data_IF_669006121973
#
_entry.id   IF_669006121973
#
_cell.length_a   1.000
_cell.length_b   1.000
_cell.length_c   1.000
_cell.angle_alpha   90.00
_cell.angle_beta   90.00
_cell.angle_gamma   90.00
#
_symmetry.space_group_name_H-M   'P 1'
#
loop_
_entity.id
_entity.type
_entity.pdbx_description
1 polymer ?
#
# COMPACT_ATOMS: atom_id res chain seq x y z
N UNK A 1 26.59 -18.45 -4.40
CA UNK A 1 25.42 -18.23 -5.24
C UNK A 1 24.75 -17.30 -6.01
N UNK A 2 24.70 -16.78 -7.45
CA UNK A 2 24.17 -16.22 -8.09
C UNK A 2 22.51 -15.68 -7.34
N UNK A 3 22.73 -14.53 -7.14
CA UNK A 3 20.87 -14.57 -7.00
C UNK A 3 19.93 -14.36 -8.22
N UNK A 4 18.84 -15.48 -8.23
CA UNK A 4 18.12 -15.61 -9.24
C UNK A 4 17.35 -13.83 -9.90
N UNK A 5 17.66 -13.42 -10.89
CA UNK A 5 17.30 -12.03 -11.28
C UNK A 5 15.66 -12.36 -12.12
N UNK A 6 14.74 -11.55 -11.70
CA UNK A 6 13.52 -11.67 -11.63
C UNK A 6 13.10 -10.78 -13.63
N UNK A 7 13.26 -11.14 -14.68
CA UNK A 7 12.45 -11.00 -15.95
C UNK A 7 11.64 -10.82 -16.26
N UNK A 8 10.29 -11.64 -15.65
CA UNK A 8 9.20 -11.32 -15.70
C UNK A 8 8.48 -11.60 -14.49
N UNK A 9 7.44 -10.79 -14.29
CA UNK A 9 6.59 -11.05 -12.88
C UNK A 9 5.15 -10.34 -13.31
N UNK A 10 4.32 -11.12 -11.98
CA UNK A 10 2.70 -10.82 -12.09
C UNK A 10 3.10 -9.81 -10.80
N UNK A 11 1.95 -8.54 -11.57
CA UNK A 11 1.65 -7.72 -10.11
C UNK A 11 0.22 -8.53 -9.62
N UNK A 12 0.28 -8.94 -8.33
CA UNK A 12 -1.07 -9.57 -7.49
C UNK A 12 -2.07 -8.45 -6.35
N UNK A 13 -2.16 -7.78 -7.72
CA UNK A 13 -3.06 -6.26 -7.01
C UNK A 13 -4.38 -6.15 -8.19
N UNK A 14 -5.43 -5.77 -8.07
CA UNK A 14 -6.87 -5.21 -8.87
C UNK A 14 -7.01 -3.70 -8.30
N UNK A 15 -6.23 -3.51 -7.93
CA UNK A 15 -6.29 -2.01 -7.45
C UNK A 15 -4.80 -1.23 -7.90
N UNK A 16 -6.32 -0.19 -9.15
CA UNK A 16 -5.35 -0.17 -9.88
C UNK A 16 -4.17 1.43 -9.66
N UNK A 17 -4.42 2.40 -8.15
CA UNK A 17 -3.79 3.07 -7.47
C UNK A 17 -2.64 2.29 -7.46
N UNK A 18 -2.33 0.89 -6.45
CA UNK A 18 -1.28 0.19 -6.21
C UNK A 18 -0.59 -0.35 -7.56
N UNK A 19 -1.59 -1.03 -8.09
CA UNK A 19 -0.69 -1.54 -9.96
C UNK A 19 0.30 -0.18 -10.76
N UNK A 20 -0.46 1.08 -10.52
CA UNK A 20 0.28 2.02 -11.34
C UNK A 20 1.54 2.09 -10.23
N UNK A 21 1.63 2.76 -9.00
CA UNK A 21 2.65 3.05 -7.72
C UNK A 21 3.64 1.61 -8.57
N UNK A 22 3.40 0.48 -8.21
CA UNK A 22 4.86 -0.39 -8.01
C UNK A 22 5.00 -1.16 -9.56
N UNK A 23 4.41 -0.87 -10.56
CA UNK A 23 4.95 -0.80 -11.76
C UNK A 23 5.95 0.16 -12.28
N UNK A 24 5.73 1.59 -11.87
CA UNK A 24 6.59 3.05 -12.14
C UNK A 24 7.96 2.25 -11.08
N UNK A 25 7.71 1.48 -10.02
CA UNK A 25 9.10 1.21 -9.22
C UNK A 25 9.91 0.34 -10.11
N UNK A 26 9.40 -0.77 -10.46
CA UNK A 26 9.73 -2.33 -11.40
C UNK A 26 10.98 -1.49 -12.57
N UNK A 27 12.31 -1.85 -12.52
CA UNK A 27 13.03 -1.60 -13.56
C UNK A 27 12.79 -2.07 -15.33
N UNK A 28 12.36 -0.70 -16.00
CA UNK A 28 11.70 -1.23 -17.95
C UNK A 28 12.17 -2.50 -18.59
N UNK A 29 13.49 -2.92 -18.07
CA UNK A 29 13.97 -4.47 -18.49
C UNK A 29 13.10 -5.39 -17.94
N UNK A 30 11.99 -5.44 -16.45
CA UNK A 30 11.53 -6.38 -16.42
C UNK A 30 9.58 -6.56 -16.97
N UNK A 31 9.71 -7.61 -17.74
CA UNK A 31 8.54 -7.67 -18.21
C UNK A 31 7.01 -7.82 -16.91
N UNK A 32 6.35 -7.13 -17.14
CA UNK A 32 5.52 -7.04 -16.04
C UNK A 32 3.94 -7.09 -16.83
N UNK A 33 3.54 -8.21 -16.23
CA UNK A 33 2.27 -9.14 -16.51
C UNK A 33 1.07 -8.49 -15.08
N UNK A 34 0.11 -8.74 -15.95
CA UNK A 34 -0.83 -7.65 -14.81
C UNK A 34 -2.10 -8.72 -14.97
N UNK A 35 -2.88 -8.90 -14.35
CA UNK A 35 -3.94 -9.85 -14.04
C UNK A 35 -5.27 -9.58 -14.91
N UNK A 36 -5.28 -8.70 -15.70
CA UNK A 36 -6.64 -8.15 -16.59
C UNK A 36 -7.15 -9.36 -17.50
N UNK A 37 -6.43 -10.21 -17.42
CA UNK A 37 -6.85 -11.34 -18.28
C UNK A 37 -7.39 -12.51 -17.65
N UNK A 38 -7.22 -12.19 -16.23
CA UNK A 38 -8.04 -13.53 -15.53
C UNK A 38 -9.20 -12.50 -14.83
N UNK A 39 -10.01 -13.76 -15.00
CA UNK A 39 -11.30 -13.84 -13.92
C UNK A 39 -11.28 -13.46 -12.58
N UNK A 40 -10.11 -14.38 -12.12
CA UNK A 40 -9.60 -14.13 -10.91
C UNK A 40 -9.97 -13.07 -9.91
N UNK A 41 -10.68 -13.48 -8.81
CA UNK A 41 -11.56 -12.36 -7.79
C UNK A 41 -10.33 -12.71 -6.40
N UNK A 42 -9.93 -11.28 -6.24
CA UNK A 42 -9.29 -10.84 -5.18
C UNK A 42 -9.17 -12.22 -3.99
N UNK A 43 -7.98 -13.28 -3.61
CA UNK A 43 -8.57 -13.57 -2.56
C UNK A 43 -8.88 -13.24 -1.16
N UNK A 44 -9.64 -13.92 -0.37
CA UNK A 44 -9.68 -13.31 0.86
C UNK A 44 -8.55 -12.98 1.65
N UNK A 45 -8.62 -11.63 2.28
CA UNK A 45 -7.30 -11.42 3.53
C UNK A 45 -7.82 -11.59 4.82
N UNK A 46 -7.17 -13.23 5.12
CA UNK A 46 -7.21 -13.62 6.20
C UNK A 46 -6.19 -13.49 7.57
N UNK A 47 -4.97 -12.72 6.72
CA UNK A 47 -4.24 -13.22 7.84
C UNK A 47 -4.42 -11.34 8.91
N UNK A 48 -3.84 -11.46 10.22
CA UNK A 48 -3.94 -10.43 10.99
C UNK A 48 -2.85 -9.28 10.68
N UNK A 49 -1.85 -9.79 9.28
CA UNK A 49 -0.82 -8.88 8.81
C UNK A 49 -0.65 -8.20 7.95
N UNK A 50 -0.39 -7.41 7.71
CA UNK A 50 0.15 -6.68 6.11
C UNK A 50 1.04 -7.89 5.67
N UNK A 51 2.46 -8.15 6.40
CA UNK A 51 3.11 -9.27 5.51
C UNK A 51 2.05 -10.27 5.04
N UNK A 52 1.20 -10.92 6.18
CA UNK A 52 0.59 -12.23 5.76
C UNK A 52 -0.29 -12.07 5.08
N UNK A 53 -1.41 -11.03 4.74
CA UNK A 53 -1.65 -10.72 4.04
C UNK A 53 -1.23 -10.75 2.31
N UNK A 54 -0.03 -9.58 2.19
CA UNK A 54 0.34 -9.68 1.25
C UNK A 54 1.17 -11.06 0.68
N UNK A 55 1.55 -11.44 1.35
CA UNK A 55 2.03 -13.16 1.11
C UNK A 55 0.68 -13.92 0.70
N UNK A 56 -0.15 -14.34 1.35
CA UNK A 56 -1.34 -14.63 1.00
C UNK A 56 -1.16 -14.35 -0.72
N UNK A 57 -1.91 -13.05 -0.98
CA UNK A 57 -2.19 -13.00 -2.52
C UNK A 57 -0.91 -13.09 -3.41
N UNK A 58 0.42 -13.06 -2.93
CA UNK A 58 1.74 -13.45 -4.04
C UNK A 58 1.38 -15.11 -4.22
N UNK A 59 0.95 -16.00 -3.25
CA UNK A 59 1.05 -17.31 -3.58
C UNK A 59 0.17 -17.55 -3.98
N UNK A 60 -1.79 -16.76 -4.00
CA UNK A 60 -2.78 -17.01 -5.12
C UNK A 60 -2.74 -17.10 -6.28
N UNK A 61 -1.83 -15.73 -6.32
CA UNK A 61 -1.70 -15.31 -7.89
C UNK A 61 -0.70 -16.13 -8.66
N UNK A 62 -0.11 -16.26 -8.38
CA UNK A 62 1.33 -16.73 -8.60
C UNK A 62 1.11 -18.45 -8.80
N UNK A 63 0.48 -19.35 -8.06
CA UNK A 63 -0.28 -20.28 -8.80
C UNK A 63 -1.23 -20.40 -9.39
N UNK A 64 -2.31 -19.13 -9.47
CA UNK A 64 -2.95 -19.24 -10.48
C UNK A 64 -2.68 -18.88 -12.26
N UNK A 65 -1.24 -18.23 -12.13
CA UNK A 65 -0.94 -17.68 -12.79
C UNK A 65 0.31 -18.95 -13.77
N UNK A 66 0.93 -19.43 -12.72
CA UNK A 66 2.26 -20.25 -12.94
C UNK A 66 3.19 -19.39 -13.14
N UNK A 67 3.13 -17.85 -12.57
CA UNK A 67 4.39 -16.57 -12.74
C UNK A 67 5.03 -16.50 -10.92
N UNK A 68 6.27 -16.34 -11.23
CA UNK A 68 6.57 -15.29 -10.30
C UNK A 68 5.67 -13.78 -10.19
N UNK A 69 5.35 -13.79 -8.89
CA UNK A 69 4.27 -12.92 -8.38
C UNK A 69 4.53 -11.92 -6.89
N UNK A 70 4.34 -10.65 -7.73
CA UNK A 70 4.71 -9.39 -6.62
C UNK A 70 3.08 -8.95 -6.05
N UNK A 71 2.99 -9.47 -4.69
CA UNK A 71 1.79 -8.62 -4.16
C UNK A 71 2.00 -7.81 -3.08
N UNK A 72 0.85 -6.62 -3.00
CA UNK A 72 0.93 -6.08 -1.85
C UNK A 72 -0.11 -5.63 -0.55
N UNK A 73 0.53 -5.64 0.38
CA UNK A 73 -1.02 -5.11 1.30
C UNK A 73 -0.58 -3.90 1.78
N UNK A 74 -1.27 -3.03 1.76
CA UNK A 74 -0.99 -1.14 2.70
C UNK A 74 -2.07 -0.85 3.00
N UNK A 75 -1.88 -0.02 4.34
CA UNK A 75 -2.62 0.70 5.01
C UNK A 75 -2.05 1.84 6.16
N UNK A 76 -3.15 2.62 6.17
CA UNK A 76 -3.00 3.54 6.70
C UNK A 76 -3.21 3.04 8.94
N UNK A 77 -2.54 3.57 9.28
CA UNK A 77 -1.93 3.13 10.90
C UNK A 77 -2.52 4.39 11.72
N UNK A 78 -3.02 4.69 12.61
CA UNK A 78 -3.39 6.33 13.22
C UNK A 78 -3.29 6.03 14.50
N UNK A 79 -2.63 6.69 15.76
CA UNK A 79 -1.96 6.17 16.68
C UNK A 79 -3.25 6.02 17.82
N UNK A 80 -3.85 7.51 17.38
CA UNK A 80 -5.06 7.63 18.42
C UNK A 80 -6.56 6.73 18.54
N UNK A 81 -6.25 6.16 17.75
CA UNK A 81 -7.54 4.86 16.70
C UNK A 81 -6.87 3.47 16.83
N UNK A 82 -5.54 3.34 17.82
CA UNK A 82 -5.28 1.45 18.32
C UNK A 82 -4.56 1.00 16.80
N UNK A 83 -3.74 2.24 16.17
CA UNK A 83 -3.59 1.81 14.14
C UNK A 83 -4.43 1.30 13.61
N UNK A 84 -6.08 1.57 13.87
CA UNK A 84 -6.87 1.54 12.76
C UNK A 84 -6.71 2.69 12.41
N UNK A 85 -7.38 2.78 10.73
CA UNK A 85 -7.92 1.46 10.15
C UNK A 85 -6.86 0.02 9.76
N UNK A 86 -5.69 0.26 9.85
CA UNK A 86 -4.87 -0.95 9.91
C UNK A 86 -5.22 -1.51 8.52
N UNK A 87 -5.08 -3.11 8.56
CA UNK A 87 -5.42 -3.84 7.40
C UNK A 87 -6.56 -3.94 6.74
N UNK A 88 -7.29 -2.84 7.46
CA UNK A 88 -8.80 -2.76 7.07
C UNK A 88 -8.83 -1.67 6.26
N UNK A 89 -7.74 -1.03 6.03
CA UNK A 89 -7.73 0.64 5.04
C UNK A 89 -8.82 0.51 3.80
N UNK A 90 -9.02 -0.60 3.36
CA UNK A 90 -9.37 -0.70 1.92
C UNK A 90 -10.89 -0.99 2.49
N UNK A 91 -11.32 -1.71 3.57
CA UNK A 91 -12.47 -2.19 3.72
C UNK A 91 -13.72 -0.91 4.43
N UNK A 92 -12.89 -0.07 4.77
CA UNK A 92 -13.54 1.27 5.30
C UNK A 92 -14.13 2.14 3.98
N UNK A 93 -13.54 2.19 3.01
CA UNK A 93 -13.91 2.87 1.85
C UNK A 93 -15.50 2.17 1.05
N UNK A 94 -15.83 1.06 1.77
CA UNK A 94 -17.20 -0.08 1.26
C UNK A 94 -16.95 -0.52 0.09
N UNK A 95 -18.08 -1.40 -0.34
CA UNK A 95 -17.81 -2.46 -1.52
C UNK A 95 -17.99 -1.10 -2.86
N UNK A 96 -17.87 0.26 -2.97
CA UNK A 96 -17.63 0.69 -3.83
C UNK A 96 -16.03 1.48 -4.26
N UNK A 97 -15.05 1.00 -3.23
CA UNK A 97 -13.77 1.43 -2.91
C UNK A 97 -14.25 3.08 -3.11
N UNK A 98 -14.82 3.81 -2.25
CA UNK A 98 -15.11 5.01 -1.77
C UNK A 98 -14.30 5.31 -0.47
N UNK A 99 -12.93 6.26 -0.96
CA UNK A 99 -12.24 6.64 -0.18
C UNK A 99 -12.55 7.86 0.89
N UNK A 100 -13.78 8.87 0.34
CA UNK A 100 -14.68 10.02 0.83
C UNK A 100 -14.92 9.40 1.76
N UNK A 101 -15.91 8.26 1.77
CA UNK A 101 -16.80 8.04 3.46
C UNK A 101 -15.49 7.50 4.20
N UNK A 102 -14.31 6.31 3.52
CA UNK A 102 -13.26 6.24 4.37
C UNK A 102 -12.43 6.89 5.47
N UNK A 103 -12.58 8.00 4.37
CA UNK A 103 -11.57 9.63 5.21
C UNK A 103 -12.81 10.25 6.54
N UNK A 104 -14.11 10.46 5.61
CA UNK A 104 -15.06 11.01 6.79
C UNK A 104 -15.03 10.31 7.98
N UNK A 105 -14.99 8.63 7.73
CA UNK A 105 -15.08 7.45 8.98
C UNK A 105 -14.00 8.11 9.82
N UNK A 106 -12.55 8.27 9.32
CA UNK A 106 -11.57 8.09 10.13
C UNK A 106 -11.30 9.86 11.00
N UNK A 107 -12.05 10.96 10.54
CA UNK A 107 -12.07 12.38 10.94
C UNK A 107 -13.20 11.55 11.61
N UNK A 108 -14.59 11.17 12.21
CA UNK A 108 -15.47 10.74 13.05
C UNK A 108 -14.67 10.43 13.97
N UNK A 109 -13.99 9.14 13.92
CA UNK A 109 -13.02 8.58 14.93
C UNK A 109 -12.89 9.13 15.91
N UNK A 110 -11.94 10.48 15.13
CA UNK A 110 -10.50 10.46 15.75
C UNK A 110 -11.62 12.03 16.96
N UNK A 111 -12.39 12.60 15.73
CA UNK A 111 -12.91 13.64 16.99
C UNK A 111 -14.27 12.62 17.98
N UNK A 112 -14.39 11.65 17.65
CA UNK A 112 -15.08 11.00 18.96
C UNK A 112 -13.86 10.53 20.41
N UNK A 113 -12.38 10.73 19.49
CA UNK A 113 -11.50 10.36 20.93
C UNK A 113 -10.99 11.21 21.36
N UNK A 114 -10.69 12.39 20.44
CA UNK A 114 -9.99 13.69 21.16
C UNK A 114 -10.91 14.50 20.66
N UNK A 115 -11.70 15.78 21.36
CA UNK A 115 -12.90 16.55 20.56
C UNK A 115 -11.41 17.87 20.15
N UNK A 116 -10.97 17.99 20.95
CA UNK A 116 -9.46 18.94 20.97
C UNK A 116 -8.57 18.64 19.42
N UNK A 117 -8.23 17.28 19.06
CA UNK A 117 -7.36 16.86 18.22
C UNK A 117 -7.10 18.10 17.12
N UNK A 118 -7.97 18.91 16.66
CA UNK A 118 -7.25 19.74 15.69
C UNK A 118 -5.83 20.52 16.48
N UNK A 119 -6.30 20.86 17.73
CA UNK A 119 -4.80 21.45 18.00
C UNK A 119 -3.73 20.30 18.19
N UNK A 120 -3.92 19.41 18.22
CA UNK A 120 -2.38 18.42 18.36
C UNK A 120 -2.02 17.95 16.94
N UNK A 121 -0.91 17.47 16.52
CA UNK A 121 -0.47 16.26 15.55
C UNK A 121 -0.84 14.48 16.17
N UNK A 122 -1.70 15.01 15.37
CA UNK A 122 -1.99 13.25 15.49
C UNK A 122 -0.86 12.51 14.41
N UNK A 123 -0.58 11.86 15.57
CA UNK A 123 0.93 10.38 14.63
C UNK A 123 -0.36 9.91 13.79
N UNK A 124 0.42 9.06 12.53
CA UNK A 124 -0.12 7.87 11.86
C UNK A 124 0.99 7.54 11.00
N UNK A 125 1.37 6.51 10.05
CA UNK A 125 2.30 6.00 9.04
C UNK A 125 1.20 5.06 8.47
N UNK A 126 2.03 5.29 6.99
CA UNK A 126 1.36 4.41 5.91
C UNK A 126 2.35 3.23 6.08
N UNK A 127 2.27 2.02 5.72
CA UNK A 127 2.62 0.18 6.00
C UNK A 127 2.72 0.13 4.68
N UNK A 128 3.36 -0.58 3.94
CA UNK A 128 3.42 -1.99 2.47
C UNK A 128 4.30 -2.69 2.87
N UNK A 129 3.54 -4.02 3.23
CA UNK A 129 4.16 -5.32 2.82
C UNK A 129 4.16 -5.64 1.57
N UNK A 130 5.42 -5.91 0.92
CA UNK A 130 4.99 -6.72 -0.29
C UNK A 130 5.68 -7.81 -0.06
N UNK A 131 5.37 -8.89 -0.93
CA UNK A 131 6.01 -10.30 -0.87
C UNK A 131 5.69 -10.66 -2.24
N UNK A 132 7.00 -11.17 -2.03
CA UNK A 132 7.69 -11.87 -4.03
C UNK A 132 6.97 -13.59 -3.75
N UNK A 133 6.99 -14.31 -4.64
CA UNK A 133 6.53 -15.27 -4.44
C UNK A 133 6.60 -16.12 -5.70
N UNK A 134 7.05 -17.41 -6.02
CA UNK A 134 7.04 -17.84 -7.09
C UNK A 134 7.73 -19.53 -7.07
N UNK A 135 7.25 -21.01 -7.32
CA UNK A 135 7.44 -22.38 -7.22
C UNK A 135 8.79 -22.34 -7.01
N UNK A 136 9.91 -21.94 -7.49
CA UNK A 136 11.30 -22.06 -7.75
C UNK A 136 11.68 -20.44 -7.24
N UNK A 137 11.27 -19.54 -6.67
CA UNK A 137 12.02 -18.69 -6.28
C UNK A 137 11.82 -18.37 -4.83
N UNK A 138 12.83 -17.95 -3.95
CA UNK A 138 12.95 -18.50 -2.69
C UNK A 138 12.13 -16.81 -2.11
N UNK A 139 10.97 -17.53 -1.48
CA UNK A 139 9.83 -16.03 -1.15
C UNK A 139 10.90 -15.05 0.07
N UNK A 140 10.26 -13.96 -0.41
CA UNK A 140 10.37 -12.41 0.15
C UNK A 140 9.74 -12.28 0.36
N UNK A 141 9.35 -11.31 2.16
CA UNK A 141 8.40 -10.55 2.26
C UNK A 141 8.99 -9.25 3.00
N UNK A 142 8.96 -8.58 3.14
CA UNK A 142 9.21 -6.84 3.27
C UNK A 142 8.29 -5.98 3.51
N UNK A 143 8.62 -4.85 4.79
CA UNK A 143 7.73 -3.83 4.85
C UNK A 143 8.47 -2.83 4.76
N UNK A 144 8.13 -1.49 3.99
CA UNK A 144 8.14 -0.16 4.35
C UNK A 144 7.24 0.35 4.53
N UNK A 145 7.45 1.55 5.41
CA UNK A 145 6.45 2.17 6.50
C UNK A 145 7.11 4.30 6.33
N UNK A 146 6.17 4.78 6.39
CA UNK A 146 6.38 6.18 6.54
C UNK A 146 5.81 7.00 7.58
N UNK A 147 6.47 7.52 8.50
CA UNK A 147 5.56 8.50 9.49
C UNK A 147 5.11 9.53 9.23
N UNK A 148 4.04 10.36 9.61
CA UNK A 148 3.60 11.26 9.36
C UNK A 148 2.27 11.36 10.76
N UNK A 149 1.32 12.77 9.92
CA UNK A 149 0.59 12.92 10.72
C UNK A 149 -0.73 13.38 9.68
N UNK A 150 -2.03 13.26 10.34
CA UNK A 150 -3.51 13.62 9.96
C UNK A 150 -3.18 15.02 10.30
N UNK A 151 -3.82 15.65 8.49
CA UNK A 151 -4.26 16.51 8.24
C UNK A 151 -5.67 16.96 9.00
N UNK A 152 -5.91 18.74 9.08
CA UNK A 152 -6.97 18.94 9.87
C UNK A 152 -7.97 19.06 9.15
N UNK A 153 -7.99 19.08 8.19
CA UNK A 153 -8.74 18.97 6.53
C UNK A 153 -7.97 17.81 5.38
N UNK A 154 -9.26 17.56 4.42
CA UNK A 154 -8.89 17.55 3.20
C UNK A 154 -8.43 17.84 2.48
N UNK A 155 -6.96 17.89 1.49
CA UNK A 155 -6.26 18.58 0.80
C UNK A 155 -5.62 17.99 -0.48
N UNK A 156 -5.70 18.53 -1.41
CA UNK A 156 -5.55 17.83 -2.62
C UNK A 156 -6.09 17.11 -3.27
N UNK A 157 -6.10 16.43 -4.70
CA UNK A 157 -6.95 15.55 -5.11
C UNK A 157 -6.00 14.48 -5.69
N UNK A 158 -4.64 14.59 -5.38
CA UNK A 158 -3.79 13.52 -6.12
C UNK A 158 -3.83 11.94 -5.49
N UNK A 159 -2.81 10.97 -6.03
CA UNK A 159 -2.66 9.81 -5.35
C UNK A 159 -3.84 9.32 -5.56
N UNK A 160 -4.30 8.64 -4.33
CA UNK A 160 -5.45 7.94 -4.06
C UNK A 160 -5.69 7.60 -2.35
N UNK A 161 -6.39 6.81 -2.19
CA UNK A 161 -7.22 6.61 -0.49
C UNK A 161 -6.91 7.57 0.27
N UNK A 162 -6.03 7.27 1.40
CA UNK A 162 -5.81 8.63 2.14
C UNK A 162 -5.30 9.39 1.81
N UNK A 163 -4.03 9.36 0.76
CA UNK A 163 -3.36 10.66 0.48
C UNK A 163 -3.45 11.93 0.93
N UNK A 164 -4.95 12.51 0.81
CA UNK A 164 -5.48 13.63 1.02
C UNK A 164 -5.51 14.66 2.33
N UNK A 165 -5.20 13.13 3.25
CA UNK A 165 -5.41 13.45 4.94
C UNK A 165 -4.20 13.46 5.46
N UNK A 166 -2.72 12.38 4.76
CA UNK A 166 -1.96 12.46 5.55
C UNK A 166 -0.53 13.42 4.99
N UNK A 167 -0.21 13.48 6.23
CA UNK A 167 1.49 14.47 5.91
C UNK A 167 2.48 14.13 6.72
N UNK A 168 3.34 13.71 5.54
CA UNK A 168 4.64 12.69 5.70
C UNK A 168 5.41 13.76 6.54
N UNK A 169 6.45 12.96 7.97
CA UNK A 169 7.10 13.48 8.22
C UNK A 169 8.09 14.42 7.44
N UNK A 170 8.35 15.47 7.99
CA UNK A 170 9.39 16.87 7.25
C UNK A 170 8.75 17.15 6.06
N UNK A 171 7.35 16.92 6.07
CA UNK A 171 7.02 18.05 4.98
C UNK A 171 5.10 18.95 5.62
N UNK A 172 5.12 20.21 4.89
CA UNK A 172 3.82 20.78 5.23
C UNK A 172 2.66 20.80 4.01
N UNK A 173 3.26 19.55 3.39
CA UNK A 173 1.57 18.94 2.39
C UNK A 173 1.73 17.84 2.47
N UNK A 174 -0.04 17.70 2.60
CA UNK A 174 -0.60 16.30 2.25
C UNK A 174 -0.18 15.31 1.02
N UNK A 175 0.06 14.05 0.66
CA UNK A 175 -0.02 13.14 -0.16
C UNK A 175 -1.00 13.74 -0.89
N UNK A 176 -1.90 13.97 -1.02
CA UNK A 176 -2.96 14.29 -1.98
C UNK A 176 -2.29 15.78 -3.11
N UNK A 177 -1.45 16.66 -1.96
CA UNK A 177 -1.09 17.66 -2.63
C UNK A 177 0.32 17.14 -3.17
N UNK A 178 1.04 16.47 -3.49
CA UNK A 178 2.28 16.06 -3.64
C UNK A 178 1.78 15.99 -5.57
N UNK A 179 2.98 16.14 -6.20
CA UNK A 179 3.55 15.72 -7.74
C UNK A 179 3.64 13.73 -7.52
N UNK A 180 3.17 13.15 -8.00
CA UNK A 180 3.28 11.49 -8.05
C UNK A 180 5.03 11.10 -8.06
N UNK A 181 5.70 12.48 -8.78
CA UNK A 181 6.95 12.01 -8.89
C UNK A 181 7.80 12.22 -7.07
N UNK A 182 7.16 12.76 -6.70
CA UNK A 182 7.92 13.45 -5.41
C UNK A 182 7.47 12.45 -4.38
N UNK A 183 5.96 12.36 -4.43
CA UNK A 183 5.64 11.22 -3.47
C UNK A 183 6.05 9.61 -3.42
N UNK A 184 6.32 9.33 -4.99
CA UNK A 184 7.11 8.18 -5.21
C UNK A 184 8.36 7.80 -4.97
N UNK A 185 9.19 8.99 -4.47
CA UNK A 185 10.48 8.75 -3.42
C UNK A 185 10.86 8.68 -1.96
N UNK A 186 9.90 8.76 -1.53
CA UNK A 186 9.47 8.94 -0.09
C UNK A 186 8.67 8.26 0.06
N UNK A 187 7.38 7.56 -0.47
CA UNK A 187 6.53 7.05 0.67
C UNK A 187 6.56 5.16 0.92
N UNK A 188 5.89 4.78 1.80
CA UNK A 188 6.04 3.16 2.06
C UNK A 188 6.04 2.26 1.19
N UNK A 189 5.67 2.61 0.04
CA UNK A 189 5.78 1.06 -1.43
C UNK A 189 7.12 1.20 -1.69
N UNK A 190 7.65 2.81 -2.14
CA UNK A 190 9.13 2.93 -2.12
C UNK A 190 10.12 2.28 -1.40
N UNK A 191 10.01 2.60 0.14
CA UNK A 191 10.89 2.53 0.81
C UNK A 191 10.77 0.45 1.19
N UNK A 192 9.63 -0.01 0.68
CA UNK A 192 9.10 -1.56 0.61
C UNK A 192 10.23 -2.16 -0.53
N UNK A 193 9.42 -1.49 -1.85
CA UNK A 193 10.37 -1.93 -3.17
C UNK A 193 12.06 -1.42 -2.77
N UNK A 194 12.76 -0.43 -2.11
CA UNK A 194 13.90 -0.41 -2.02
C UNK A 194 14.71 -1.45 -1.73
N UNK A 195 14.00 -2.00 -0.69
CA UNK A 195 14.37 -3.91 0.00
C UNK A 195 14.51 -5.33 -0.87
N UNK A 196 13.61 -4.81 -1.97
CA UNK A 196 13.47 -5.96 -2.97
C UNK A 196 13.89 -5.65 -4.19
N UNK A 197 14.23 -4.56 -4.33
CA UNK A 197 15.32 -4.12 -6.22
C UNK A 197 16.32 -4.40 -6.44
N UNK A 198 16.95 -5.79 -5.23
CA UNK A 198 18.19 -6.57 -5.87
C UNK A 198 17.39 -7.35 -6.11
N UNK A 199 16.37 -8.17 -6.56
CA UNK A 199 16.16 -9.31 -6.86
C UNK A 199 15.62 -9.20 -8.77
N UNK A 200 15.66 -8.00 -8.85
CA UNK A 200 15.47 -7.17 -10.51
C UNK A 200 16.18 -6.48 -11.05
#
# INVERSE_FOLDING_TARGET
MQRQKIREIVIGTNNKGKLREIRDLIPKKVKVLSLKNTTAKSPKETSKTFKGNALLKAKYYSKLTGKICLADDSGLEIDLLNKAPGIYSARWSGKKNNFNLAIKKVIKKINLKDKNWKKRNIKARFKCALAIYGTDFKTVNVIGKIEGTISKKKLGSRGFGYDPIFIPIGKKITFGQMRPEMKHKIDHRFKAFKKIRKFF
#
